data_IF_327771336097
#
_entry.id   IF_327771336097
#
_cell.length_a   1.000
_cell.length_b   1.000
_cell.length_c   1.000
_cell.angle_alpha   90.00
_cell.angle_beta   90.00
_cell.angle_gamma   90.00
#
_symmetry.space_group_name_H-M   'P 1'
#
loop_
_entity.id
_entity.type
_entity.pdbx_description
1 polymer ?
#
# COMPACT_ATOMS: atom_id res chain seq x y z
N UNK A 1 -16.67 -24.20 5.33
CA UNK A 1 -16.32 -22.73 5.59
C UNK A 1 -15.40 -22.60 6.82
N UNK A 2 -14.14 -22.12 6.37
CA UNK A 2 -13.23 -21.88 7.47
C UNK A 2 -12.94 -20.54 8.21
N UNK A 3 -13.64 -19.88 8.41
CA UNK A 3 -13.83 -18.83 9.51
C UNK A 3 -12.25 -18.44 10.01
N UNK A 4 -11.12 -18.14 8.93
CA UNK A 4 -9.98 -17.56 9.72
C UNK A 4 -10.52 -16.51 10.88
N UNK A 5 -10.19 -17.11 12.03
CA UNK A 5 -9.92 -16.56 13.36
C UNK A 5 -8.53 -16.18 13.47
N UNK A 6 -8.08 -14.74 12.51
CA UNK A 6 -6.69 -14.30 13.01
C UNK A 6 -6.95 -13.74 14.30
N UNK A 7 -5.51 -14.74 14.96
CA UNK A 7 -5.55 -14.02 16.59
C UNK A 7 -4.78 -13.01 16.40
N UNK A 8 -4.86 -11.85 16.74
CA UNK A 8 -4.32 -11.17 16.49
C UNK A 8 -2.81 -11.21 17.64
N UNK A 9 -1.78 -11.04 17.30
CA UNK A 9 -0.21 -11.35 18.16
C UNK A 9 -0.70 -10.46 19.54
N UNK A 10 -0.23 -10.68 20.62
CA UNK A 10 -0.10 -9.84 21.80
C UNK A 10 0.21 -8.63 21.61
N UNK A 11 0.90 -7.94 20.26
CA UNK A 11 1.61 -6.78 19.70
C UNK A 11 0.72 -6.33 19.29
N UNK A 12 0.23 -7.15 18.41
CA UNK A 12 -0.85 -6.47 17.51
C UNK A 12 -2.17 -5.72 18.30
N UNK A 13 -2.67 -6.48 19.51
CA UNK A 13 -3.49 -6.05 20.57
C UNK A 13 -3.10 -5.15 21.45
N UNK A 14 -2.08 -4.89 22.18
CA UNK A 14 -1.67 -3.35 22.09
C UNK A 14 -1.25 -2.35 21.72
N UNK A 15 -0.80 -2.52 20.26
CA UNK A 15 -1.20 -1.83 19.18
C UNK A 15 -2.96 -0.94 19.14
N UNK A 16 -3.67 -1.87 18.68
CA UNK A 16 -4.82 -1.48 19.05
C UNK A 16 -5.46 -1.11 20.28
N UNK A 17 -5.03 -1.68 21.44
CA UNK A 17 -5.51 -0.68 22.57
C UNK A 17 -5.06 0.62 22.40
N UNK A 18 -3.80 1.03 22.14
CA UNK A 18 -2.97 2.06 22.14
C UNK A 18 -3.77 3.45 21.45
N UNK A 19 -3.89 2.88 20.12
CA UNK A 19 -5.15 3.40 19.14
C UNK A 19 -6.70 3.89 19.75
N UNK A 20 -7.00 3.00 19.67
CA UNK A 20 -8.25 2.75 20.65
C UNK A 20 -8.28 4.13 22.04
N UNK A 21 -7.06 3.54 22.90
CA UNK A 21 -7.30 4.32 24.19
C UNK A 21 -6.84 6.21 23.53
N UNK A 22 -6.32 6.38 22.64
CA UNK A 22 -5.47 7.34 21.75
C UNK A 22 -7.40 8.21 21.48
N UNK A 23 -7.62 7.43 20.39
CA UNK A 23 -9.07 7.75 20.48
C UNK A 23 -10.10 8.42 20.85
N UNK A 24 -10.17 7.16 22.03
CA UNK A 24 -11.38 8.12 23.25
C UNK A 24 -10.95 8.57 24.38
N UNK A 25 -9.97 9.21 24.44
CA UNK A 25 -9.44 10.04 25.07
C UNK A 25 -9.20 11.18 24.33
N UNK A 26 -9.65 11.74 23.12
CA UNK A 26 -9.06 12.77 21.98
C UNK A 26 -10.67 13.50 22.48
N UNK A 27 -10.69 14.60 22.50
CA UNK A 27 -11.91 15.84 22.17
C UNK A 27 -12.46 15.53 21.02
N UNK A 28 -11.92 15.20 20.21
CA UNK A 28 -12.65 15.25 18.95
C UNK A 28 -11.49 14.47 17.65
N UNK A 29 -11.99 14.25 16.46
CA UNK A 29 -11.15 13.49 15.56
C UNK A 29 -10.27 14.04 15.22
N UNK A 30 -10.28 15.47 15.39
CA UNK A 30 -9.30 16.29 14.41
C UNK A 30 -7.85 16.17 15.54
N UNK A 31 -8.20 16.56 16.65
CA UNK A 31 -7.14 16.15 17.69
C UNK A 31 -6.30 15.22 17.59
N UNK A 32 -7.13 14.22 17.39
CA UNK A 32 -6.50 12.79 17.22
C UNK A 32 -5.44 12.78 16.20
N UNK A 33 -6.27 13.25 15.13
CA UNK A 33 -5.01 13.07 13.89
C UNK A 33 -4.03 14.21 13.91
N UNK A 34 -4.00 15.69 14.36
CA UNK A 34 -2.64 16.39 14.25
C UNK A 34 -1.83 15.61 15.46
N UNK A 35 -2.42 14.93 16.71
CA UNK A 35 -1.57 14.10 17.71
C UNK A 35 -0.73 12.87 16.42
N UNK A 36 -1.49 12.19 15.56
CA UNK A 36 -0.73 11.44 14.71
C UNK A 36 0.03 11.98 13.71
N UNK A 37 -0.26 13.60 13.14
CA UNK A 37 0.71 14.22 12.38
C UNK A 37 1.62 14.30 12.78
N UNK A 38 1.78 14.56 14.36
CA UNK A 38 3.02 15.34 14.95
C UNK A 38 4.09 14.22 15.21
N UNK A 39 3.50 13.08 15.65
CA UNK A 39 4.93 12.11 15.55
C UNK A 39 4.93 11.38 14.33
N UNK A 40 4.61 11.39 13.14
CA UNK A 40 5.13 11.08 11.71
C UNK A 40 5.83 11.94 11.07
N UNK A 41 6.15 13.58 11.35
CA UNK A 41 7.02 13.76 11.26
C UNK A 41 8.64 13.61 11.46
N UNK A 42 8.80 12.56 10.74
CA UNK A 42 10.32 12.03 10.52
C UNK A 42 11.02 13.56 10.24
N UNK A 43 12.17 13.57 10.88
CA UNK A 43 13.02 14.99 10.40
C UNK A 43 13.21 14.85 9.23
N UNK A 44 12.99 15.53 8.07
CA UNK A 44 13.20 15.45 6.90
C UNK A 44 14.89 16.26 6.90
N UNK A 45 15.55 15.50 6.83
CA UNK A 45 16.91 16.37 6.51
C UNK A 45 17.20 16.72 4.67
N UNK A 46 17.41 18.02 4.54
CA UNK A 46 18.62 18.28 3.06
C UNK A 46 17.87 17.39 1.82
N UNK A 47 17.20 18.01 1.67
CA UNK A 47 17.41 18.22 -0.48
C UNK A 47 17.91 16.90 -1.09
N UNK A 48 17.53 15.43 -0.73
CA UNK A 48 17.69 14.44 -1.32
C UNK A 48 16.59 13.56 -2.28
N UNK A 49 16.34 14.03 -3.10
CA UNK A 49 14.93 13.13 -4.26
C UNK A 49 14.75 11.84 -3.70
N UNK A 50 14.18 11.42 -2.67
CA UNK A 50 13.98 10.40 -1.66
C UNK A 50 13.17 9.53 -2.90
N UNK A 51 13.07 8.62 -3.41
CA UNK A 51 12.13 8.07 -4.05
C UNK A 51 11.45 7.05 -3.33
N UNK A 52 10.10 7.03 -3.06
CA UNK A 52 9.15 6.67 -1.97
C UNK A 52 8.89 5.27 -2.47
N UNK A 53 8.95 4.25 -1.74
CA UNK A 53 8.53 2.91 -2.21
C UNK A 53 8.05 2.03 -1.92
N UNK A 54 6.74 1.26 -2.25
CA UNK A 54 5.83 0.55 -1.40
C UNK A 54 6.07 -0.79 -1.81
N UNK A 55 6.66 -2.13 -1.56
CA UNK A 55 6.53 -3.09 -2.01
C UNK A 55 5.07 -3.97 -0.95
N UNK A 56 4.74 -4.64 -1.61
CA UNK A 56 3.27 -4.97 -0.83
C UNK A 56 2.95 -6.43 -1.60
N UNK A 57 2.90 -8.00 -0.61
CA UNK A 57 2.30 -9.03 -0.71
C UNK A 57 1.23 -9.09 -0.29
N UNK A 58 0.18 -9.25 -1.53
CA UNK A 58 -1.23 -9.04 -1.31
C UNK A 58 -2.35 -10.19 -0.85
N UNK A 59 -1.75 -11.43 -1.96
CA UNK A 59 -2.41 -12.46 -1.92
C UNK A 59 -3.82 -12.35 -2.26
N UNK A 60 -3.86 -11.86 -3.49
CA UNK A 60 -4.82 -11.40 -4.42
C UNK A 60 -5.89 -9.93 -4.26
N UNK A 61 -5.30 -9.69 -5.36
CA UNK A 61 -5.75 -7.98 -5.33
C UNK A 61 -7.51 -7.65 -5.00
N UNK A 62 -8.38 -8.61 -6.03
CA UNK A 62 -9.54 -8.63 -5.63
C UNK A 62 -10.16 -8.42 -3.93
N UNK A 63 -9.41 -9.33 -3.27
CA UNK A 63 -9.99 -9.22 -1.35
C UNK A 63 -9.32 -8.01 -0.85
N UNK A 64 -7.96 -7.66 -1.27
CA UNK A 64 -7.20 -6.26 0.05
C UNK A 64 -7.63 -5.25 -1.11
N UNK A 65 -8.14 -4.86 -2.41
CA UNK A 65 -8.62 -4.02 -2.81
C UNK A 65 -8.75 -2.66 -2.00
N UNK A 66 -9.49 -2.72 -1.06
CA UNK A 66 -9.63 -1.11 -0.09
C UNK A 66 -8.25 -0.98 0.68
N UNK A 67 -7.45 -1.80 1.08
CA UNK A 67 -6.29 -2.09 2.00
C UNK A 67 -5.25 -1.30 0.81
N UNK A 68 -4.97 -1.85 -0.39
CA UNK A 68 -3.98 -1.33 -1.36
C UNK A 68 -4.56 0.15 -1.79
N UNK A 69 -5.89 1.01 -1.77
CA UNK A 69 -6.37 1.86 -2.32
C UNK A 69 -6.02 2.84 -0.89
N UNK A 70 -6.20 1.95 0.31
CA UNK A 70 -6.15 3.41 1.14
C UNK A 70 -4.51 3.72 1.22
N UNK A 71 -3.31 2.52 1.61
CA UNK A 71 -1.93 2.49 1.79
C UNK A 71 -1.64 3.79 0.51
N UNK A 72 -1.85 3.42 -0.52
CA UNK A 72 -1.56 4.15 -1.94
C UNK A 72 -1.99 5.67 -1.76
N UNK A 73 -3.21 5.73 -1.96
CA UNK A 73 -3.41 7.44 -1.60
C UNK A 73 -2.75 8.34 -0.53
N UNK A 74 -2.75 7.38 0.42
CA UNK A 74 -2.25 8.19 2.06
C UNK A 74 -0.43 8.24 1.51
N UNK A 75 -0.07 7.05 1.16
CA UNK A 75 1.31 6.84 1.33
C UNK A 75 2.14 7.66 0.31
N UNK A 76 1.45 8.54 -0.54
CA UNK A 76 1.87 9.01 -1.76
C UNK A 76 3.64 8.71 -2.07
N UNK A 77 3.07 7.10 -2.48
CA UNK A 77 4.48 6.38 -3.53
C UNK A 77 4.96 6.75 -4.87
N UNK A 78 6.18 6.71 -4.78
CA UNK A 78 6.92 6.67 -6.36
C UNK A 78 6.49 5.62 -7.09
N UNK A 79 6.77 4.37 -6.90
CA UNK A 79 6.46 2.98 -7.10
C UNK A 79 6.09 2.37 -6.33
N UNK A 80 4.95 1.54 -6.95
CA UNK A 80 4.19 0.82 -5.77
C UNK A 80 4.55 -1.13 -6.76
N UNK A 81 4.95 -1.67 -5.70
CA UNK A 81 5.20 -3.22 -6.43
C UNK A 81 4.44 -4.03 -5.36
N UNK A 82 3.36 -4.60 -6.14
CA UNK A 82 2.46 -5.74 -5.90
C UNK A 82 2.40 -6.71 -6.32
N UNK A 83 2.54 -8.11 -5.19
CA UNK A 83 3.05 -9.25 -5.30
C UNK A 83 2.20 -10.02 -4.85
N UNK A 84 1.63 -11.24 -5.59
CA UNK A 84 0.43 -11.75 -6.24
C UNK A 84 -1.04 -11.75 -5.66
N UNK A 85 -0.88 -10.68 -7.10
CA UNK A 85 -1.74 -9.89 -7.61
C UNK A 85 -2.94 -11.10 -8.04
N UNK A 86 -2.79 -12.07 -8.45
CA UNK A 86 -3.85 -13.04 -9.07
C UNK A 86 -4.36 -12.13 -10.08
N UNK A 87 -5.83 -12.74 -10.17
CA UNK A 87 -6.76 -11.96 -11.72
C UNK A 87 -7.48 -10.71 -11.13
N UNK A 88 -7.35 -9.51 -12.09
CA UNK A 88 -7.56 -8.29 -11.71
C UNK A 88 -8.71 -7.72 -12.76
N UNK A 89 -9.01 -6.91 -12.41
CA UNK A 89 -10.00 -6.00 -14.09
C UNK A 89 -8.83 -4.53 -14.19
N UNK A 90 -8.23 -4.73 -15.26
CA UNK A 90 -7.21 -3.79 -15.93
C UNK A 90 -7.52 -2.08 -15.51
N UNK A 91 -9.09 -1.71 -16.01
CA UNK A 91 -9.78 -0.56 -16.21
C UNK A 91 -9.73 -0.10 -14.86
N UNK A 92 -9.89 -0.99 -13.66
CA UNK A 92 -10.09 -0.57 -12.43
C UNK A 92 -9.25 -0.18 -11.79
N UNK A 93 -7.76 -0.79 -11.76
CA UNK A 93 -6.55 0.15 -11.55
C UNK A 93 -5.71 1.54 -12.18
N UNK A 94 -5.96 1.27 -13.37
CA UNK A 94 -5.90 3.08 -14.30
C UNK A 94 -7.36 3.55 -13.90
N UNK A 95 -7.87 3.27 -13.26
CA UNK A 95 -8.90 4.50 -13.35
C UNK A 95 -8.72 5.32 -11.82
N UNK A 96 -8.31 3.59 -10.96
CA UNK A 96 -7.64 4.40 -9.57
C UNK A 96 -6.50 5.14 -9.38
N UNK A 97 -5.46 4.80 -10.19
CA UNK A 97 -4.38 5.21 -10.20
C UNK A 97 -3.95 6.13 -11.72
N UNK A 98 -4.72 7.30 -11.79
CA UNK A 98 -4.47 7.91 -13.51
C UNK A 98 -3.03 8.73 -13.61
N UNK A 99 -2.33 8.89 -12.52
CA UNK A 99 -1.30 9.45 -12.33
C UNK A 99 0.11 8.08 -12.78
N UNK A 100 -0.04 6.51 -12.51
CA UNK A 100 0.86 5.63 -12.56
C UNK A 100 0.74 5.70 -13.98
N UNK A 101 2.32 4.85 -14.52
CA UNK A 101 2.44 3.81 -15.67
C UNK A 101 2.06 2.76 -14.76
N UNK A 102 1.55 1.77 -15.48
CA UNK A 102 1.00 0.30 -15.03
C UNK A 102 1.63 -0.47 -15.58
N UNK A 103 2.07 -1.63 -15.36
CA UNK A 103 3.25 -2.83 -15.48
C UNK A 103 2.57 -3.84 -14.88
N UNK A 104 2.27 -5.15 -15.79
CA UNK A 104 1.30 -6.27 -15.36
C UNK A 104 2.31 -7.33 -15.63
N UNK A 105 3.01 -8.67 -14.76
CA UNK A 105 3.26 -9.64 -15.37
C UNK A 105 2.70 -10.80 -14.93
N UNK A 106 1.89 -11.56 -15.79
CA UNK A 106 1.00 -12.46 -14.82
C UNK A 106 1.84 -13.81 -14.43
N UNK A 107 1.72 -14.44 -13.47
CA UNK A 107 2.53 -15.58 -12.33
C UNK A 107 2.00 -16.54 -13.42
N UNK A 108 2.61 -18.15 -13.32
CA UNK A 108 2.20 -19.30 -13.33
C UNK A 108 1.12 -19.81 -12.25
N UNK A 109 0.58 -19.05 -11.03
CA UNK A 109 -0.54 -19.63 -10.68
C UNK A 109 -1.61 -19.08 -10.11
N UNK A 110 -2.93 -19.23 -10.14
CA UNK A 110 -4.44 -18.13 -9.98
C UNK A 110 -4.00 -17.08 -8.97
N UNK A 111 -3.07 -16.83 -7.82
CA UNK A 111 -2.75 -16.10 -7.11
C UNK A 111 -1.67 -15.36 -7.88
N UNK A 112 -1.06 -15.66 -8.33
CA UNK A 112 0.40 -15.92 -8.93
C UNK A 112 0.04 -13.92 -9.73
N UNK A 113 1.33 -13.35 -9.72
CA UNK A 113 1.58 -12.19 -11.07
C UNK A 113 2.05 -11.00 -10.04
N UNK A 114 2.69 -10.18 -10.88
CA UNK A 114 3.26 -8.85 -10.53
C UNK A 114 2.64 -7.73 -10.76
N UNK A 115 2.02 -6.52 -9.99
CA UNK A 115 1.81 -5.29 -10.78
C UNK A 115 2.34 -4.59 -10.57
N UNK A 116 3.21 -3.65 -10.75
CA UNK A 116 3.92 -2.12 -10.83
C UNK A 116 3.35 -1.01 -11.37
N UNK A 117 3.39 -0.21 -10.34
CA UNK A 117 2.78 1.14 -10.37
C UNK A 117 3.78 2.27 -10.79
N UNK A 118 4.29 3.30 -11.59
CA UNK A 118 5.30 3.98 -11.25
C UNK A 118 4.24 5.43 -11.39
N UNK A 119 5.05 6.34 -10.91
CA UNK A 119 4.27 7.53 -11.22
C UNK A 119 5.06 8.22 -13.10
N UNK A 120 3.95 8.88 -13.37
CA UNK A 120 4.29 8.83 -14.82
C UNK A 120 5.59 9.89 -14.90
N UNK A 121 6.21 10.91 -14.33
CA UNK A 121 7.13 11.61 -14.04
C UNK A 121 8.65 10.74 -14.15
N UNK A 122 8.44 9.30 -13.80
CA UNK A 122 9.73 8.76 -13.64
C UNK A 122 10.01 8.34 -14.72
N UNK A 123 11.26 7.74 -15.75
CA UNK A 123 11.68 7.26 -16.65
C UNK A 123 11.77 5.95 -16.27
N UNK A 124 11.34 5.25 -17.11
CA UNK A 124 11.43 3.61 -16.81
C UNK A 124 11.92 2.51 -17.99
N UNK A 125 12.79 2.03 -17.95
CA UNK A 125 13.12 0.94 -19.45
C UNK A 125 12.49 -0.65 -18.25
N UNK A 126 12.17 -1.49 -19.64
CA UNK A 126 12.09 -2.83 -19.00
C UNK A 126 13.52 -3.44 -19.31
N UNK A 127 14.14 -3.95 -18.77
CA UNK A 127 15.00 -4.91 -19.22
C UNK A 127 14.28 -6.08 -19.94
N UNK A 128 14.31 -6.60 -21.09
CA UNK A 128 14.46 -7.95 -22.00
C UNK A 128 15.35 -8.34 -21.28
N UNK A 129 15.07 -9.51 -21.47
CA UNK A 129 15.84 -10.94 -20.95
C UNK A 129 15.26 -11.35 -22.42
N UNK A 130 17.06 -11.15 -23.33
CA UNK A 130 16.93 -12.50 -24.49
C UNK A 130 16.76 -13.56 -24.00
N UNK A 131 16.02 -14.76 -24.65
CA UNK A 131 15.42 -15.86 -24.39
C UNK A 131 16.02 -16.40 -25.43
#
# INVERSE_FOLDING_TARGET
MNSARCILSENDCKIFQTITDEWHNSINIEECFLTWESKSKCKAQSKTSFLHTLCFHIRGLGLRWGEVLLLTLNGKFDVITLLETGKFCKSTITNAFPDYNIFYQKGGNPHGGVLILIKQYIRVSRIQRDV
#
